data_IF_411792323673
#
_entry.id   IF_411792323673
#
_cell.length_a   1.000
_cell.length_b   1.000
_cell.length_c   1.000
_cell.angle_alpha   90.00
_cell.angle_beta   90.00
_cell.angle_gamma   90.00
#
_symmetry.space_group_name_H-M   'P 1'
#
loop_
_entity.id
_entity.type
_entity.pdbx_description
1 polymer ?
#
# COMPACT_ATOMS: atom_id res chain seq x y z
N UNK A 1 28.87 9.00 -14.98
CA UNK A 1 27.78 9.67 -14.34
C UNK A 1 26.93 8.31 -13.21
N UNK A 2 27.51 9.03 -11.89
CA UNK A 2 26.78 7.71 -11.32
C UNK A 2 25.36 8.55 -10.64
N UNK A 3 24.47 6.95 -10.66
CA UNK A 3 22.51 7.86 -10.13
C UNK A 3 22.63 7.44 -8.76
N UNK A 4 21.57 7.54 -7.92
CA UNK A 4 20.98 7.19 -6.90
C UNK A 4 19.23 7.15 -7.13
N UNK A 5 18.81 6.18 -6.23
CA UNK A 5 17.29 6.53 -5.78
C UNK A 5 16.90 7.51 -5.50
N UNK A 6 16.31 8.18 -6.37
CA UNK A 6 14.85 9.47 -5.94
C UNK A 6 13.58 9.50 -5.58
N UNK A 7 13.08 8.35 -6.07
CA UNK A 7 11.53 8.19 -6.39
C UNK A 7 11.14 7.14 -7.15
N UNK A 8 9.75 6.61 -6.74
CA UNK A 8 9.04 5.54 -7.26
C UNK A 8 8.09 6.00 -7.61
N UNK A 9 7.25 5.91 -8.59
CA UNK A 9 5.75 6.49 -8.72
C UNK A 9 5.33 5.08 -10.08
N UNK A 10 3.94 4.98 -10.04
CA UNK A 10 2.85 4.48 -10.97
C UNK A 10 2.85 5.13 -12.08
N UNK A 11 3.39 4.82 -13.63
CA UNK A 11 2.46 4.72 -14.77
C UNK A 11 0.62 5.46 -14.47
N UNK A 12 0.72 5.92 -15.53
CA UNK A 12 -0.75 6.75 -15.40
C UNK A 12 -1.66 5.93 -16.04
N UNK A 13 -1.55 5.36 -16.67
CA UNK A 13 -2.64 4.26 -17.14
C UNK A 13 -2.45 2.91 -16.15
N UNK A 14 -1.55 2.21 -15.55
CA UNK A 14 -1.30 1.54 -14.44
C UNK A 14 -2.58 1.99 -13.60
N UNK A 15 -2.50 3.08 -13.18
CA UNK A 15 -2.95 3.93 -11.46
C UNK A 15 -4.62 4.06 -12.18
N UNK A 16 -5.08 4.24 -13.44
CA UNK A 16 -6.13 4.77 -13.86
C UNK A 16 -6.72 2.99 -13.92
N UNK A 17 -6.12 2.14 -14.64
CA UNK A 17 -6.35 0.91 -14.75
C UNK A 17 -7.10 -0.17 -13.57
N UNK A 18 -6.21 0.57 -12.39
CA UNK A 18 -6.89 -0.15 -10.89
C UNK A 18 -8.03 0.44 -10.57
N UNK A 19 -8.51 1.80 -10.67
CA UNK A 19 -9.59 2.32 -10.03
C UNK A 19 -10.75 2.01 -11.14
N UNK A 20 -11.53 0.95 -10.04
CA UNK A 20 -12.90 0.93 -10.90
C UNK A 20 -14.34 1.01 -9.92
N UNK A 21 -15.19 1.17 -10.58
CA UNK A 21 -16.51 1.24 -9.81
C UNK A 21 -16.57 0.08 -8.89
N UNK A 22 -17.59 -0.11 -7.72
CA UNK A 22 -18.15 -1.02 -6.97
C UNK A 22 -16.78 -1.15 -6.15
N UNK A 23 -15.78 -1.15 -5.54
CA UNK A 23 -14.81 -1.19 -4.40
C UNK A 23 -14.91 0.20 -4.11
N UNK A 24 -14.47 0.02 -3.05
CA UNK A 24 -13.25 1.01 -2.22
C UNK A 24 -12.33 1.25 -2.46
N UNK A 25 -12.26 2.70 -2.49
CA UNK A 25 -10.19 2.88 -2.42
C UNK A 25 -10.00 3.40 -1.23
N UNK A 26 -8.84 2.90 -0.83
CA UNK A 26 -8.18 3.29 0.26
C UNK A 26 -6.39 3.50 0.47
N UNK A 27 -6.67 4.64 0.92
CA UNK A 27 -5.59 5.04 0.69
C UNK A 27 -4.76 5.86 2.23
N UNK A 28 -3.09 5.15 2.05
CA UNK A 28 -2.68 5.78 3.11
C UNK A 28 -1.19 6.80 2.79
N UNK A 29 -0.81 7.28 3.61
CA UNK A 29 0.49 8.21 3.49
C UNK A 29 1.30 8.17 4.67
N UNK A 30 2.88 7.94 4.78
CA UNK A 30 3.64 8.36 5.55
C UNK A 30 4.86 9.17 5.53
N UNK A 31 5.23 9.69 6.33
CA UNK A 31 6.81 10.37 6.44
C UNK A 31 7.18 9.57 6.89
N UNK A 32 8.44 8.71 6.85
CA UNK A 32 9.61 7.97 7.04
C UNK A 32 10.68 8.45 7.22
N UNK A 33 11.66 8.51 8.32
CA UNK A 33 13.28 8.93 7.93
C UNK A 33 14.06 7.65 8.65
N UNK A 34 14.55 7.31 7.33
CA UNK A 34 15.15 5.89 7.03
C UNK A 34 16.70 5.78 8.16
N UNK A 35 17.45 4.51 8.06
CA UNK A 35 18.53 4.72 9.05
C UNK A 35 19.51 5.45 8.73
N UNK A 36 19.98 5.52 7.35
CA UNK A 36 21.05 6.52 6.79
C UNK A 36 20.45 7.75 6.19
N UNK A 37 19.31 8.68 7.17
CA UNK A 37 18.84 9.71 7.40
C UNK A 37 18.07 10.51 5.64
N UNK A 38 17.63 9.56 5.38
CA UNK A 38 17.04 9.94 3.86
C UNK A 38 15.23 10.12 4.54
N UNK A 39 15.02 10.99 4.26
CA UNK A 39 13.53 11.52 4.58
C UNK A 39 12.55 10.58 3.18
N UNK A 40 11.51 10.15 3.17
CA UNK A 40 11.04 9.95 2.28
C UNK A 40 9.34 10.02 2.92
N UNK A 41 8.38 10.13 1.29
CA UNK A 41 6.75 9.80 1.87
C UNK A 41 6.57 9.01 0.65
N UNK A 42 5.96 7.57 1.20
CA UNK A 42 5.79 6.90 1.42
C UNK A 42 3.99 6.72 0.72
N UNK A 43 3.43 6.38 -0.12
CA UNK A 43 1.81 6.31 -0.34
C UNK A 43 1.27 5.11 -0.57
N UNK A 44 0.73 4.56 0.08
CA UNK A 44 -0.11 3.07 -0.42
C UNK A 44 -1.17 3.05 -0.58
N UNK A 45 -1.69 2.60 -1.56
CA UNK A 45 -3.02 2.15 -2.43
C UNK A 45 -3.75 1.26 -2.31
N UNK A 46 -4.49 0.66 -1.66
CA UNK A 46 -5.62 -0.76 -2.02
C UNK A 46 -6.71 -0.63 -2.56
N UNK A 47 -7.68 -1.54 -2.94
CA UNK A 47 -8.86 -1.74 -3.32
C UNK A 47 -9.70 -2.42 -2.31
N UNK A 48 -10.67 -3.05 -2.22
CA UNK A 48 -11.46 -4.10 -2.08
C UNK A 48 -11.28 -4.82 -2.78
N UNK A 49 -11.40 -6.19 -2.14
CA UNK A 49 -11.65 -7.92 -2.69
C UNK A 49 -12.71 -8.29 -2.93
N UNK A 50 -13.86 -8.17 -3.68
CA UNK A 50 -14.92 -9.26 -4.24
C UNK A 50 -14.58 -10.65 -3.91
N UNK A 51 -15.45 -11.49 -2.82
CA UNK A 51 -15.54 -12.83 -2.96
C UNK A 51 -15.88 -13.50 -3.76
N UNK A 52 -15.39 -14.54 -4.11
CA UNK A 52 -15.90 -15.40 -5.20
C UNK A 52 -17.99 -15.73 -5.55
N UNK A 53 -17.94 -15.89 -4.10
CA UNK A 53 -19.18 -16.36 -3.85
C UNK A 53 -20.17 -15.01 -3.81
N UNK A 54 -19.51 -13.97 -3.63
CA UNK A 54 -20.67 -12.79 -3.53
C UNK A 54 -21.88 -12.24 -4.33
N UNK A 55 -22.72 -12.48 -4.01
CA UNK A 55 -23.93 -12.00 -4.99
C UNK A 55 -24.19 -10.61 -5.56
N UNK A 56 -23.65 -9.67 -4.09
CA UNK A 56 -23.66 -8.29 -4.56
C UNK A 56 -22.71 -7.74 -5.56
N UNK A 57 -23.05 -7.03 -6.12
CA UNK A 57 -21.93 -6.47 -7.47
C UNK A 57 -20.75 -5.61 -6.47
N UNK A 58 -21.29 -4.61 -5.26
CA UNK A 58 -20.71 -3.70 -4.66
C UNK A 58 -19.78 -4.61 -3.30
N UNK A 59 -18.63 -3.94 -3.03
CA UNK A 59 -17.93 -4.55 -2.29
C UNK A 59 -17.35 -2.96 -1.61
N UNK A 60 -18.06 -2.61 -0.75
CA UNK A 60 -17.28 -1.23 -0.33
C UNK A 60 -17.50 -1.65 1.46
N UNK A 61 -16.55 -1.34 2.16
CA UNK A 61 -16.00 -1.40 3.30
C UNK A 61 -16.26 -0.29 4.09
N UNK A 62 -16.83 -0.53 5.44
CA UNK A 62 -17.80 0.65 5.96
C UNK A 62 -16.26 1.91 6.92
N UNK A 63 -17.15 2.51 6.90
CA UNK A 63 -15.82 3.61 7.89
C UNK A 63 -14.64 3.28 8.79
N UNK A 64 -14.90 2.37 9.68
CA UNK A 64 -14.78 1.97 10.28
C UNK A 64 -13.67 0.81 10.30
N UNK A 65 -13.80 0.05 9.13
CA UNK A 65 -12.65 -0.97 8.46
C UNK A 65 -12.00 -0.17 7.63
N UNK A 66 -12.38 1.19 7.13
CA UNK A 66 -11.51 2.06 6.17
C UNK A 66 -10.53 2.22 7.55
N UNK A 67 -10.74 3.05 8.38
CA UNK A 67 -9.56 4.16 9.48
C UNK A 67 -8.93 2.61 10.23
N UNK A 68 -9.56 1.51 10.34
CA UNK A 68 -8.50 0.42 10.95
C UNK A 68 -7.71 -0.06 9.80
N UNK A 69 -8.36 -0.04 8.45
CA UNK A 69 -7.02 -0.69 7.62
C UNK A 69 -5.73 0.17 7.27
N UNK A 70 -6.42 1.58 7.11
CA UNK A 70 -5.55 3.13 6.99
C UNK A 70 -4.15 2.63 8.46
N UNK A 71 -5.03 2.68 9.49
CA UNK A 71 -3.81 2.67 10.51
C UNK A 71 -3.10 1.11 10.50
N UNK A 72 -3.21 -0.29 10.09
CA UNK A 72 -2.82 -0.76 9.44
C UNK A 72 -1.65 -1.21 8.82
N UNK A 73 -1.65 -0.20 7.60
CA UNK A 73 -1.46 0.38 6.32
C UNK A 73 0.04 1.03 6.95
N UNK A 74 -0.52 2.23 7.96
CA UNK A 74 0.77 3.00 8.41
C UNK A 74 1.89 2.50 8.99
N UNK A 75 1.30 1.64 10.56
CA UNK A 75 1.89 0.75 10.75
C UNK A 75 3.30 0.05 10.32
N UNK A 76 2.62 -0.65 9.43
CA UNK A 76 3.28 -1.89 8.52
C UNK A 76 4.50 -0.92 7.79
N UNK A 77 4.11 -0.02 7.25
CA UNK A 77 4.93 1.05 6.43
C UNK A 77 6.18 1.71 7.67
N UNK A 78 5.84 2.02 8.36
CA UNK A 78 6.70 2.76 9.42
C UNK A 78 7.45 1.61 9.95
N UNK A 79 7.40 0.35 10.01
CA UNK A 79 8.50 -0.36 10.89
C UNK A 79 9.35 -1.05 9.53
N UNK A 80 8.98 -1.04 8.10
CA UNK A 80 9.50 -1.76 7.40
C UNK A 80 10.37 -0.61 6.58
N UNK A 81 10.20 0.67 6.88
CA UNK A 81 11.02 1.56 6.52
C UNK A 81 11.87 2.38 7.57
N UNK A 82 11.70 2.44 8.61
CA UNK A 82 12.31 2.89 10.17
C UNK A 82 13.48 1.58 10.12
N UNK A 83 12.93 0.67 9.53
CA UNK A 83 14.84 -0.51 10.11
C UNK A 83 15.33 -0.47 9.15
N UNK A 84 15.84 -0.03 8.13
CA UNK A 84 16.11 -0.39 7.09
C UNK A 84 16.89 0.93 5.99
N UNK A 85 18.16 0.79 6.14
CA UNK A 85 18.70 1.84 4.70
C UNK A 85 17.91 2.01 3.48
N UNK A 86 18.22 3.15 2.63
CA UNK A 86 17.83 3.25 1.36
C UNK A 86 17.72 2.27 0.37
N UNK A 87 18.84 1.74 0.75
CA UNK A 87 19.41 0.54 -0.67
C UNK A 87 18.36 -0.73 -0.53
N UNK A 88 18.40 -0.84 0.97
CA UNK A 88 17.30 -2.42 1.29
C UNK A 88 15.51 -1.98 1.26
N UNK A 89 15.04 -0.85 1.26
CA UNK A 89 13.80 -0.50 1.30
C UNK A 89 13.49 -0.44 -0.40
N UNK A 90 14.31 -0.15 -1.00
CA UNK A 90 13.86 -0.32 -2.35
C UNK A 90 14.77 -1.60 -3.13
N UNK A 91 15.22 -2.56 -2.22
CA UNK A 91 14.66 -4.03 -2.39
C UNK A 91 13.61 -4.81 -2.10
N UNK A 92 12.97 -4.06 -1.28
CA UNK A 92 11.10 -4.16 -0.43
C UNK A 92 10.59 -3.61 -1.56
N UNK A 93 10.55 -2.88 -2.71
CA UNK A 93 10.10 -2.17 -3.21
C UNK A 93 9.29 -2.76 -4.54
N UNK A 94 10.44 -3.66 -5.21
CA UNK A 94 10.53 -4.22 -6.51
C UNK A 94 9.91 -5.24 -6.10
N UNK A 95 9.88 -6.50 -5.19
CA UNK A 95 8.99 -7.33 -5.16
C UNK A 95 7.66 -6.98 -4.51
N UNK A 96 7.59 -6.03 -4.16
CA UNK A 96 6.50 -5.47 -3.72
C UNK A 96 5.70 -5.92 -2.08
N UNK A 97 7.00 -6.45 -1.02
CA UNK A 97 6.98 -6.41 0.32
C UNK A 97 6.00 -6.00 1.05
N UNK A 98 6.28 -4.95 1.31
CA UNK A 98 5.48 -4.39 1.78
C UNK A 98 3.72 -4.42 1.69
N UNK A 99 2.94 -4.33 0.29
CA UNK A 99 1.73 -4.56 -0.23
C UNK A 99 1.53 -5.87 0.26
N UNK A 100 2.08 -6.75 -0.36
CA UNK A 100 2.16 -8.38 0.48
C UNK A 100 1.75 -8.39 2.26
N UNK A 101 2.61 -7.80 2.86
CA UNK A 101 2.38 -7.57 4.45
C UNK A 101 1.38 -6.55 4.37
N UNK A 102 1.10 -6.02 4.09
CA UNK A 102 -0.54 -5.02 4.25
C UNK A 102 -1.43 -6.13 4.16
N UNK A 103 -1.65 -6.71 3.23
CA UNK A 103 -3.16 -8.12 2.65
C UNK A 103 -3.05 -8.80 3.56
N UNK A 104 -1.88 -9.71 4.20
CA UNK A 104 -2.09 -10.17 5.08
C UNK A 104 -2.65 -9.93 6.07
N UNK A 105 -2.07 -8.75 6.95
CA UNK A 105 -2.26 -8.08 7.79
C UNK A 105 -4.09 -7.39 8.19
N UNK A 106 -4.37 -7.32 6.85
CA UNK A 106 -6.26 -6.71 6.67
C UNK A 106 -7.18 -7.24 6.51
N UNK A 107 -6.54 -8.88 6.27
CA UNK A 107 -7.33 -10.09 5.73
C UNK A 107 -8.27 -9.92 6.61
N UNK A 108 -8.18 -10.14 8.24
CA UNK A 108 -8.88 -10.15 8.95
C UNK A 108 -10.01 -8.92 9.02
N UNK A 109 -9.71 -8.01 8.84
CA UNK A 109 -10.77 -6.74 8.69
C UNK A 109 -11.70 -6.63 7.30
N UNK A 110 -11.15 -6.36 6.42
CA UNK A 110 -11.54 -6.78 5.29
C UNK A 110 -10.74 -7.05 3.94
N UNK A 111 -10.87 -8.22 3.06
CA UNK A 111 -10.03 -8.52 2.20
C UNK A 111 -9.83 -7.44 1.05
N UNK A 112 -8.29 -7.32 0.91
CA UNK A 112 -8.18 -6.46 -0.29
C UNK A 112 -7.54 -7.17 -1.48
N UNK A 113 -6.93 -6.08 -2.67
CA UNK A 113 -6.51 -6.43 -3.81
C UNK A 113 -5.90 -5.26 -4.10
N UNK A 114 -4.99 -5.44 -5.27
CA UNK A 114 -3.78 -4.59 -5.75
C UNK A 114 -3.81 -3.58 -4.53
N UNK A 115 -2.77 -4.19 -3.66
CA UNK A 115 -1.85 -3.47 -2.58
C UNK A 115 -0.69 -3.08 -3.06
N UNK A 116 -0.23 -2.11 -3.38
CA UNK A 116 0.87 -1.67 -3.49
C UNK A 116 1.39 -0.10 -2.94
N UNK A 117 2.78 -0.21 -3.48
CA UNK A 117 3.21 1.31 -2.66
C UNK A 117 3.30 2.30 -4.01
N UNK A 118 2.93 3.45 -4.10
CA UNK A 118 2.94 4.54 -4.92
C UNK A 118 3.42 5.72 -4.81
#
# INVERSE_FOLDING_TARGET
>A
VLTNFWGMNFTTDKLRSLVRKWQTLIEAHVDVKTTDNYTLRLFCIAFTKRRPNQVKRTCYAQSSQIRQIRRKMTEIMVNQATSCDLKDLVQKFIPEVIGKEIEKATTSIFPLQNVFIR
#
